data_IF_567279384862
#
_entry.id   IF_567279384862
#
_cell.length_a   1.000
_cell.length_b   1.000
_cell.length_c   1.000
_cell.angle_alpha   90.00
_cell.angle_beta   90.00
_cell.angle_gamma   90.00
#
_symmetry.space_group_name_H-M   'P 1'
#
loop_
_entity.id
_entity.type
_entity.pdbx_description
1 polymer ?
#
# COMPACT_ATOMS: atom_id res chain seq x y z
N UNK A 1 10.55 -11.71 16.66
CA UNK A 1 10.27 -13.23 16.43
C UNK A 1 10.77 -13.68 15.43
N UNK A 2 10.96 -14.74 15.08
CA UNK A 2 11.17 -15.75 13.64
C UNK A 2 10.45 -16.68 13.42
N UNK A 3 9.85 -17.11 12.23
CA UNK A 3 9.14 -17.98 11.45
C UNK A 3 9.94 -18.62 10.03
N UNK A 4 9.39 -19.28 9.68
CA UNK A 4 9.47 -19.80 8.61
C UNK A 4 9.01 -19.83 7.62
N UNK A 5 9.30 -19.36 6.47
CA UNK A 5 8.27 -20.03 4.94
C UNK A 5 8.35 -20.14 4.20
N UNK A 6 8.71 -21.92 4.30
CA UNK A 6 9.13 -22.36 3.14
C UNK A 6 10.97 -22.73 3.49
N UNK A 7 11.13 -22.25 2.47
CA UNK A 7 13.20 -22.18 2.89
C UNK A 7 13.41 -21.03 3.16
N UNK A 8 12.70 -20.27 3.12
CA UNK A 8 13.25 -18.89 3.55
C UNK A 8 12.85 -18.19 5.27
N UNK A 9 13.79 -17.92 5.92
CA UNK A 9 13.49 -16.88 7.47
C UNK A 9 13.31 -16.17 7.49
N UNK A 10 12.42 -15.60 7.74
CA UNK A 10 12.09 -14.60 8.33
C UNK A 10 12.07 -13.82 9.57
N UNK A 11 12.63 -12.80 10.20
CA UNK A 11 12.31 -12.26 11.50
C UNK A 11 11.23 -11.04 11.08
N UNK A 12 10.27 -10.91 12.34
CA UNK A 12 9.53 -10.07 12.62
C UNK A 12 9.95 -9.44 13.44
N UNK A 13 9.36 -7.79 13.43
CA UNK A 13 10.24 -7.34 13.86
C UNK A 13 9.17 -5.65 14.21
N UNK A 14 9.19 -5.49 15.49
CA UNK A 14 7.98 -4.84 16.21
C UNK A 14 8.66 -4.08 16.66
N UNK A 15 9.41 -3.94 17.30
CA UNK A 15 9.70 -2.72 18.48
C UNK A 15 10.48 -1.15 17.49
N UNK A 16 10.03 -0.31 17.65
CA UNK A 16 10.19 0.75 16.91
C UNK A 16 11.73 1.66 16.70
N UNK A 17 12.51 1.24 17.94
CA UNK A 17 13.79 1.49 17.61
C UNK A 17 14.76 0.49 17.17
N UNK A 18 14.45 -0.66 16.98
CA UNK A 18 14.86 -1.87 16.02
C UNK A 18 14.55 -1.42 14.68
N UNK A 19 13.29 -1.72 14.21
CA UNK A 19 12.89 -0.81 12.95
C UNK A 19 13.17 0.45 12.55
N UNK A 20 13.63 1.13 12.93
CA UNK A 20 14.63 2.21 12.73
C UNK A 20 15.75 2.35 12.13
N UNK A 21 16.25 1.15 13.10
CA UNK A 21 17.85 1.22 13.14
C UNK A 21 17.93 -0.11 11.48
N UNK A 22 17.23 -0.63 11.49
CA UNK A 22 17.16 -1.82 10.25
C UNK A 22 16.83 -0.72 8.76
N UNK A 23 15.70 0.41 9.22
CA UNK A 23 15.44 1.34 7.80
C UNK A 23 16.36 2.30 7.55
N UNK A 24 17.12 2.36 8.46
CA UNK A 24 18.40 3.77 8.45
C UNK A 24 19.47 3.15 8.12
N UNK A 25 20.05 1.99 8.50
CA UNK A 25 21.14 1.32 8.45
C UNK A 25 21.73 1.02 7.31
N UNK A 26 22.71 2.35 6.85
CA UNK A 26 23.45 2.44 5.53
C UNK A 26 24.30 0.98 4.92
N UNK A 27 24.48 0.75 6.22
CA UNK A 27 25.96 -0.11 6.16
C UNK A 27 25.43 -1.73 6.21
N UNK A 28 24.43 -2.46 6.24
CA UNK A 28 23.88 -3.94 6.31
C UNK A 28 23.30 -4.21 4.89
N UNK A 29 23.32 -3.29 3.73
CA UNK A 29 22.44 -3.36 2.73
C UNK A 29 21.45 -4.03 2.74
N UNK A 30 20.54 -3.75 3.66
CA UNK A 30 19.12 -4.50 3.40
C UNK A 30 18.05 -3.76 2.75
N UNK A 31 18.27 -4.38 1.57
CA UNK A 31 17.40 -3.96 0.13
C UNK A 31 16.14 -5.07 0.27
N UNK A 32 15.64 -4.65 -0.05
CA UNK A 32 13.88 -5.72 -0.75
C UNK A 32 14.56 -6.95 -0.84
N UNK A 33 14.17 -7.94 -0.02
CA UNK A 33 14.02 -9.54 -0.35
C UNK A 33 13.71 -9.61 -1.81
N UNK A 34 14.68 -11.05 -2.15
CA UNK A 34 14.76 -11.25 -3.37
C UNK A 34 13.17 -11.84 -3.67
N UNK A 35 12.71 -12.43 -2.89
CA UNK A 35 11.14 -13.36 -2.85
C UNK A 35 10.41 -12.06 -3.25
N UNK A 36 10.16 -11.02 -3.04
CA UNK A 36 9.27 -9.34 -3.42
C UNK A 36 10.08 -9.42 -5.10
N UNK A 37 11.27 -9.70 -5.35
CA UNK A 37 11.21 -9.27 -7.07
C UNK A 37 10.79 -10.97 -7.89
N UNK A 38 10.88 -11.94 -7.20
CA UNK A 38 10.90 -12.67 -8.01
C UNK A 38 9.12 -13.35 -8.43
N UNK A 39 8.62 -12.90 -7.16
CA UNK A 39 6.82 -12.84 -6.67
C UNK A 39 6.26 -11.83 -7.80
N UNK A 40 6.99 -11.27 -8.00
CA UNK A 40 6.02 -9.32 -8.31
C UNK A 40 6.47 -8.90 -9.59
N UNK A 41 7.80 -9.63 -10.27
CA UNK A 41 8.68 -9.54 -11.15
C UNK A 41 7.90 -9.17 -12.44
N UNK A 42 6.82 -10.45 -12.81
CA UNK A 42 6.43 -10.84 -14.02
C UNK A 42 4.76 -9.72 -14.10
N UNK A 43 4.78 -9.27 -13.28
CA UNK A 43 3.73 -8.23 -13.13
C UNK A 43 4.30 -6.83 -12.81
N UNK A 44 5.28 -6.20 -11.98
CA UNK A 44 6.12 -5.18 -11.87
C UNK A 44 7.38 -4.71 -12.13
N UNK A 45 7.96 -5.88 -13.08
CA UNK A 45 8.93 -5.66 -13.89
C UNK A 45 10.39 -5.26 -13.21
N UNK A 46 11.11 -4.67 -13.15
CA UNK A 46 12.05 -4.14 -12.30
C UNK A 46 11.65 -2.67 -12.06
N UNK A 47 10.64 -2.56 -11.39
CA UNK A 47 10.55 -1.15 -11.15
C UNK A 47 10.59 -0.59 -9.66
N UNK A 48 9.88 0.65 -9.28
CA UNK A 48 10.80 1.14 -7.89
C UNK A 48 10.41 0.24 -7.07
N UNK A 49 9.31 -0.75 -7.01
CA UNK A 49 8.62 -1.59 -6.06
C UNK A 49 9.77 -2.74 -5.89
N UNK A 50 10.60 -3.52 -7.19
CA UNK A 50 11.13 -4.55 -7.06
C UNK A 50 12.38 -4.45 -7.09
N UNK A 51 13.26 -3.33 -7.64
CA UNK A 51 14.57 -3.08 -7.45
C UNK A 51 14.80 -2.66 -6.18
N UNK A 52 16.35 -2.83 -6.34
CA UNK A 52 16.96 -2.28 -5.01
C UNK A 52 18.65 -1.88 -5.60
N UNK A 53 19.22 -0.94 -4.77
CA UNK A 53 20.19 -0.26 -5.18
C UNK A 53 20.59 0.62 -6.20
N UNK A 54 21.62 1.07 -7.35
CA UNK A 54 21.79 2.34 -7.96
C UNK A 54 20.27 2.25 -9.14
N UNK A 55 19.92 1.19 -9.56
CA UNK A 55 18.61 0.46 -10.67
C UNK A 55 17.50 1.56 -9.38
N UNK A 56 16.98 0.97 -8.51
CA UNK A 56 16.24 1.74 -7.54
C UNK A 56 16.15 3.40 -7.24
N UNK A 57 17.78 3.91 -7.13
CA UNK A 57 18.12 5.18 -6.66
C UNK A 57 17.53 5.98 -8.36
N UNK A 58 18.04 5.26 -9.12
CA UNK A 58 17.65 6.04 -10.59
C UNK A 58 16.32 6.44 -11.07
N UNK A 59 15.28 5.49 -10.78
CA UNK A 59 13.84 5.36 -10.65
C UNK A 59 13.43 6.39 -10.02
N UNK A 60 13.52 6.33 -8.61
CA UNK A 60 13.36 6.77 -7.94
C UNK A 60 13.39 8.55 -7.90
N UNK A 61 14.58 9.02 -8.68
CA UNK A 61 14.90 10.46 -8.99
C UNK A 61 14.80 10.59 -10.43
N UNK A 62 13.67 9.81 -10.90
CA UNK A 62 12.66 10.59 -12.33
C UNK A 62 11.15 10.62 -11.33
N UNK A 63 11.15 9.39 -10.87
CA UNK A 63 9.97 9.84 -9.99
C UNK A 63 9.43 10.78 -9.06
N UNK A 64 10.30 11.06 -8.06
CA UNK A 64 10.33 12.34 -7.01
C UNK A 64 9.86 13.59 -7.58
N UNK A 65 9.93 14.10 -8.52
CA UNK A 65 9.78 15.67 -8.83
C UNK A 65 7.90 15.42 -9.31
N UNK A 66 7.65 14.18 -9.55
CA UNK A 66 6.20 14.30 -9.70
C UNK A 66 5.37 14.21 -8.66
N UNK A 67 5.91 13.54 -7.55
CA UNK A 67 5.01 13.77 -6.39
C UNK A 67 5.43 14.93 -5.24
N UNK A 68 5.77 16.27 -5.67
CA UNK A 68 6.43 17.25 -5.31
C UNK A 68 4.84 17.97 -4.92
N UNK A 69 4.78 19.03 -4.04
CA UNK A 69 3.98 19.29 -3.33
C UNK A 69 2.98 20.41 -4.39
N UNK A 70 3.71 20.99 -5.12
CA UNK A 70 2.77 21.60 -6.34
C UNK A 70 1.93 20.78 -7.26
N UNK A 71 2.94 19.49 -7.98
CA UNK A 71 2.60 18.35 -8.50
C UNK A 71 1.03 18.34 -7.65
N UNK A 72 1.26 17.66 -6.29
CA UNK A 72 0.46 17.09 -5.62
C UNK A 72 -1.33 18.40 -5.43
N UNK A 73 -0.84 19.07 -5.29
CA UNK A 73 -2.10 20.44 -5.28
C UNK A 73 -2.79 20.36 -6.31
N UNK A 74 -2.28 20.10 -7.50
CA UNK A 74 -2.18 19.92 -8.84
C UNK A 74 -3.35 18.64 -9.23
N UNK A 75 -3.26 18.08 -7.91
CA UNK A 75 -4.53 16.57 -8.64
C UNK A 75 -5.16 16.45 -8.05
N UNK A 76 -5.34 17.62 -6.42
CA UNK A 76 -6.56 17.71 -5.72
C UNK A 76 -7.89 17.64 -6.39
N UNK A 77 -8.04 18.50 -7.33
CA UNK A 77 -9.71 17.97 -7.85
C UNK A 77 -9.64 16.81 -8.19
N UNK A 78 -8.86 16.28 -9.30
CA UNK A 78 -8.99 15.24 -9.63
C UNK A 78 -9.52 13.90 -8.72
N UNK A 79 -8.85 13.82 -7.03
CA UNK A 79 -9.02 13.39 -6.59
C UNK A 79 -10.50 13.37 -5.73
N UNK A 80 -10.60 14.86 -5.38
CA UNK A 80 -11.75 15.41 -4.84
C UNK A 80 -13.19 14.63 -5.45
N UNK A 81 -13.27 15.22 -6.89
CA UNK A 81 -13.60 14.49 -7.81
C UNK A 81 -14.17 13.37 -8.07
N UNK A 82 -13.36 12.29 -8.22
CA UNK A 82 -13.47 10.61 -8.01
C UNK A 82 -13.81 10.40 -6.44
N UNK A 83 -13.70 11.04 -5.48
CA UNK A 83 -14.13 10.93 -4.04
C UNK A 83 -16.01 11.32 -4.17
N UNK A 84 -15.96 12.49 -4.77
CA UNK A 84 -17.49 12.77 -4.69
C UNK A 84 -18.63 11.39 -5.46
N UNK A 85 -17.59 11.07 -6.86
CA UNK A 85 -18.36 10.43 -7.21
C UNK A 85 -18.28 9.24 -6.76
N UNK A 86 -17.55 8.69 -6.24
CA UNK A 86 -17.69 7.08 -5.17
C UNK A 86 -18.76 7.03 -3.96
N UNK A 87 -18.72 8.90 -3.54
CA UNK A 87 -19.67 9.08 -2.43
C UNK A 87 -21.23 9.12 -2.72
N UNK A 88 -21.60 9.34 -4.41
CA UNK A 88 -22.68 10.21 -4.29
C UNK A 88 -23.07 8.37 -5.25
N UNK A 89 -22.19 7.52 -5.59
CA UNK A 89 -22.63 6.41 -6.09
C UNK A 89 -23.21 5.48 -4.55
N UNK A 90 -22.56 5.50 -3.80
CA UNK A 90 -22.94 4.69 -2.28
C UNK A 90 -24.10 5.18 -1.98
N UNK A 91 -24.30 6.69 -1.96
CA UNK A 91 -25.43 7.17 -1.37
C UNK A 91 -26.35 6.71 -2.82
N UNK A 92 -26.73 6.61 -3.55
CA UNK A 92 -28.16 5.99 -4.93
C UNK A 92 -27.84 4.72 -4.22
N UNK A 93 -26.77 3.80 -4.02
CA UNK A 93 -27.19 2.38 -3.37
C UNK A 93 -27.67 2.40 -2.11
N UNK A 94 -27.60 3.47 -1.24
CA UNK A 94 -28.20 3.32 0.00
C UNK A 94 -29.93 4.11 -0.34
N UNK A 95 -30.18 4.73 -0.97
CA UNK A 95 -31.77 4.98 -0.92
C UNK A 95 -31.91 4.11 -1.98
N UNK A 96 -31.73 3.66 -2.74
CA UNK A 96 -31.81 1.81 -3.39
C UNK A 96 -32.68 0.96 -2.44
N UNK A 97 -31.94 1.12 -1.22
CA UNK A 97 -31.92 0.09 -0.51
C UNK A 97 -32.65 0.40 1.05
N UNK A 98 -33.15 1.32 0.46
CA UNK A 98 -34.71 1.31 1.90
C UNK A 98 -33.58 2.84 2.96
N UNK A 99 -32.95 3.43 2.53
CA UNK A 99 -32.48 4.53 3.28
C UNK A 99 -31.49 4.40 4.59
N UNK A 100 -30.92 2.62 4.59
CA UNK A 100 -30.11 2.84 5.66
C UNK A 100 -28.67 1.96 5.29
N UNK A 101 -27.75 2.26 4.85
CA UNK A 101 -26.59 1.10 5.23
C UNK A 101 -25.90 1.31 6.19
N UNK A 102 -25.61 0.08 7.08
CA UNK A 102 -25.19 0.02 8.33
C UNK A 102 -23.91 -0.73 7.94
N UNK A 103 -22.48 0.20 8.39
CA UNK A 103 -21.44 -0.49 8.20
C UNK A 103 -20.83 -0.76 9.26
N UNK A 104 -20.41 -2.45 9.37
CA UNK A 104 -19.76 -2.96 10.62
C UNK A 104 -18.54 -3.24 10.38
N UNK A 105 -18.22 -2.30 11.20
CA UNK A 105 -16.09 -2.38 11.23
C UNK A 105 -16.55 -3.77 12.32
N UNK A 106 -15.65 -4.94 11.95
CA UNK A 106 -15.44 -5.66 12.81
C UNK A 106 -13.97 -4.87 13.40
N UNK A 107 -14.22 -5.54 14.65
CA UNK A 107 -12.54 -5.19 14.95
C UNK A 107 -11.21 -6.31 15.20
N UNK A 108 -11.19 -6.86 14.29
CA UNK A 108 -10.44 -7.59 13.63
C UNK A 108 -10.38 -7.26 12.39
N UNK A 109 -8.92 -6.62 11.52
CA UNK A 109 -8.93 -5.84 10.34
C UNK A 109 -8.53 -6.77 9.17
N UNK A 110 -10.34 -7.33 8.82
CA UNK A 110 -10.69 -8.70 8.03
C UNK A 110 -11.73 -7.23 7.44
N UNK A 111 -11.62 -6.29 6.36
CA UNK A 111 -12.64 -5.97 5.77
C UNK A 111 -13.60 -6.50 4.93
N UNK A 112 -14.48 -7.12 6.01
CA UNK A 112 -15.92 -7.60 5.34
C UNK A 112 -16.88 -7.09 5.14
N UNK A 113 -17.32 -6.56 4.03
CA UNK A 113 -18.20 -5.96 3.61
C UNK A 113 -19.94 -6.82 3.75
N UNK A 114 -19.89 -7.24 4.75
CA UNK A 114 -21.53 -7.99 4.76
C UNK A 114 -22.49 -7.08 4.38
N UNK A 115 -23.21 -7.82 2.79
CA UNK A 115 -24.27 -7.13 2.09
C UNK A 115 -25.36 -7.86 3.17
N UNK A 116 -26.54 -6.63 3.32
CA UNK A 116 -27.97 -7.66 4.04
C UNK A 116 -28.66 -7.72 2.72
N UNK A 117 -28.46 -9.12 2.33
CA UNK A 117 -29.92 -9.51 1.44
C UNK A 117 -30.30 -11.02 1.77
N UNK A 118 -31.52 -10.94 2.32
CA UNK A 118 -32.41 -12.10 2.75
C UNK A 118 -31.88 -12.95 3.79
#
# INVERSE_FOLDING_TARGET
FMFSLGNTQIIHVNEPDTVREITTCTSLDLGKPEYQHKERGALLGQGILTSNGAAWAHQRKILAPELYMEKVKGMMNMITESTITLINSWKGRIEAAGGLAEIKIDQEGAWCFAWPGN
#
